data_IF_905001968753
#
_entry.id   IF_905001968753
#
_cell.length_a   1.000
_cell.length_b   1.000
_cell.length_c   1.000
_cell.angle_alpha   90.00
_cell.angle_beta   90.00
_cell.angle_gamma   90.00
#
_symmetry.space_group_name_H-M   'P 1'
#
loop_
_entity.id
_entity.type
_entity.pdbx_description
1 polymer ?
#
# COMPACT_ATOMS: atom_id res chain seq x y z
N UNK A 1 -21.62 -9.57 -29.79
CA UNK A 1 -20.88 -9.40 -28.27
C UNK A 1 -21.93 -8.06 -27.55
N UNK A 2 -22.38 -8.33 -26.20
CA UNK A 2 -23.00 -7.18 -25.45
C UNK A 2 -22.40 -6.12 -25.25
N UNK A 3 -23.05 -4.77 -25.32
CA UNK A 3 -22.48 -3.57 -25.42
C UNK A 3 -21.83 -3.05 -24.01
N UNK A 4 -21.98 -3.69 -23.24
CA UNK A 4 -21.85 -3.60 -21.73
C UNK A 4 -20.71 -3.89 -20.91
N UNK A 5 -19.83 -4.55 -21.66
CA UNK A 5 -17.79 -5.01 -21.88
C UNK A 5 -17.15 -3.84 -22.17
N UNK A 6 -17.76 -3.24 -23.08
CA UNK A 6 -16.89 -1.69 -23.69
C UNK A 6 -17.27 -0.59 -23.05
N UNK A 7 -18.40 -0.32 -22.25
CA UNK A 7 -18.37 0.52 -20.67
C UNK A 7 -17.46 0.02 -19.68
N UNK A 8 -16.91 -0.29 -19.60
CA UNK A 8 -16.36 -0.96 -18.45
C UNK A 8 -15.28 -0.39 -18.61
N UNK A 9 -14.62 -0.50 -19.83
CA UNK A 9 -13.03 -0.09 -19.74
C UNK A 9 -12.54 1.46 -19.91
N UNK A 10 -13.69 1.92 -20.31
CA UNK A 10 -13.65 3.36 -20.57
C UNK A 10 -13.45 4.25 -19.02
N UNK A 11 -14.19 3.70 -18.24
CA UNK A 11 -14.34 4.23 -16.89
C UNK A 11 -12.80 4.03 -16.46
N UNK A 12 -12.47 3.00 -16.10
CA UNK A 12 -10.79 2.75 -15.13
C UNK A 12 -9.58 3.58 -15.74
N UNK A 13 -9.79 3.82 -17.16
CA UNK A 13 -8.67 4.72 -17.76
C UNK A 13 -8.16 6.34 -17.02
N UNK A 14 -9.25 6.97 -16.97
CA UNK A 14 -9.21 8.26 -16.27
C UNK A 14 -8.84 8.25 -14.69
N UNK A 15 -9.35 7.51 -14.28
CA UNK A 15 -8.94 7.50 -12.55
C UNK A 15 -7.62 6.68 -12.68
N UNK A 16 -6.62 6.11 -14.01
CA UNK A 16 -5.73 5.70 -13.55
C UNK A 16 -4.87 6.53 -14.12
N UNK A 17 -5.14 7.64 -14.87
CA UNK A 17 -4.05 8.71 -15.42
C UNK A 17 -4.23 9.84 -14.15
N UNK A 18 -5.19 10.01 -13.50
CA UNK A 18 -5.32 10.93 -12.63
C UNK A 18 -4.69 10.58 -11.43
N UNK A 19 -4.82 9.20 -11.33
CA UNK A 19 -3.83 9.03 -9.81
C UNK A 19 -2.18 9.19 -10.24
N UNK A 20 -1.86 8.60 -11.35
CA UNK A 20 -0.48 8.71 -11.95
C UNK A 20 0.13 9.39 -12.28
N UNK A 21 -0.57 10.77 -12.56
CA UNK A 21 -0.56 11.93 -13.15
C UNK A 21 -0.13 12.89 -11.29
N UNK A 22 -1.09 12.86 -10.61
CA UNK A 22 -0.78 13.54 -8.79
C UNK A 22 0.15 12.61 -8.59
N UNK A 23 0.98 11.33 -8.77
CA UNK A 23 2.10 10.99 -8.12
C UNK A 23 2.98 11.48 -8.98
N UNK A 24 3.35 11.87 -10.32
CA UNK A 24 4.45 12.56 -10.90
C UNK A 24 4.50 14.19 -10.54
N UNK A 25 3.22 14.64 -10.64
CA UNK A 25 3.13 15.94 -9.68
C UNK A 25 3.82 16.41 -8.68
N UNK A 26 3.55 14.87 -7.78
CA UNK A 26 3.89 15.49 -6.35
C UNK A 26 5.51 15.20 -6.00
N UNK A 27 5.83 13.57 -7.08
CA UNK A 27 7.33 13.84 -7.38
C UNK A 27 8.32 14.98 -7.93
N UNK A 28 7.24 15.69 -9.16
CA UNK A 28 8.70 16.85 -9.47
C UNK A 28 8.10 18.43 -8.51
N UNK A 29 7.21 18.38 -7.22
CA UNK A 29 7.39 19.15 -6.83
C UNK A 29 8.29 18.88 -5.31
N UNK A 30 8.87 18.06 -5.44
CA UNK A 30 10.08 17.36 -4.25
C UNK A 30 11.09 18.23 -4.83
N UNK A 31 11.80 18.28 -3.82
CA UNK A 31 13.29 19.34 -4.51
C UNK A 31 14.76 18.12 -4.21
N UNK A 32 14.30 16.73 -4.16
CA UNK A 32 15.27 15.94 -3.97
C UNK A 32 14.47 14.75 -4.11
N UNK A 33 13.12 14.30 -5.10
CA UNK A 33 13.16 13.01 -5.64
C UNK A 33 13.17 13.62 -7.11
N UNK A 34 13.14 12.53 -8.33
CA UNK A 34 13.29 12.77 -9.47
C UNK A 34 12.79 11.40 -9.58
N UNK A 35 12.02 11.60 -11.17
CA UNK A 35 11.68 10.35 -11.89
C UNK A 35 12.67 10.30 -13.07
N UNK A 36 13.60 9.29 -12.97
CA UNK A 36 15.02 8.90 -13.90
C UNK A 36 14.59 8.16 -15.07
N UNK A 37 13.46 7.47 -14.90
CA UNK A 37 13.03 6.99 -16.34
C UNK A 37 12.03 5.45 -15.93
N UNK A 38 11.84 4.87 -16.58
CA UNK A 38 10.95 3.31 -16.96
C UNK A 38 11.76 2.49 -17.43
N UNK A 39 11.66 1.47 -16.54
CA UNK A 39 12.40 0.22 -16.47
C UNK A 39 11.37 -0.84 -17.33
N UNK A 40 11.15 -1.25 -18.71
CA UNK A 40 10.29 -2.15 -19.04
C UNK A 40 10.74 -3.74 -18.42
N UNK A 41 9.38 -4.40 -18.57
CA UNK A 41 9.29 -5.95 -18.68
C UNK A 41 10.47 -6.57 -19.30
N UNK A 42 10.98 -7.85 -18.85
CA UNK A 42 12.13 -8.05 -19.21
C UNK A 42 13.68 -7.84 -19.29
N UNK A 43 13.65 -6.20 -18.96
CA UNK A 43 14.78 -6.01 -18.86
C UNK A 43 15.44 -5.92 -17.51
N UNK A 44 16.79 -5.95 -17.24
CA UNK A 44 18.05 -6.00 -16.23
C UNK A 44 18.26 -4.22 -15.85
N UNK A 45 18.53 -4.58 -13.96
CA UNK A 45 18.43 -3.21 -13.99
C UNK A 45 19.25 -3.77 -12.45
N UNK A 46 20.44 -3.29 -12.27
CA UNK A 46 21.28 -3.17 -11.13
C UNK A 46 21.50 -4.93 -10.42
N UNK A 47 21.53 -5.84 -11.82
CA UNK A 47 21.60 -6.98 -11.50
C UNK A 47 20.12 -8.07 -11.40
N UNK A 48 18.79 -7.05 -11.31
CA UNK A 48 17.47 -7.87 -11.00
C UNK A 48 16.08 -7.82 -12.35
N UNK A 49 16.42 -8.63 -12.48
CA UNK A 49 15.40 -8.65 -14.11
C UNK A 49 13.88 -8.49 -13.55
N UNK A 50 13.07 -7.62 -14.33
CA UNK A 50 11.93 -7.27 -13.97
C UNK A 50 10.39 -8.11 -14.73
N UNK A 51 9.96 -8.46 -14.38
CA UNK A 51 8.95 -9.25 -14.82
C UNK A 51 7.88 -8.36 -15.35
N UNK A 52 7.56 -7.25 -14.50
CA UNK A 52 6.59 -5.84 -15.09
C UNK A 52 7.41 -4.51 -15.22
N UNK A 53 6.83 -3.79 -15.57
CA UNK A 53 6.94 -2.26 -15.84
C UNK A 53 7.13 -1.82 -14.43
N UNK A 54 8.23 -0.88 -14.43
CA UNK A 54 8.50 -0.18 -13.02
C UNK A 54 8.89 1.31 -13.34
N UNK A 55 8.89 2.51 -12.64
CA UNK A 55 9.70 3.67 -12.60
C UNK A 55 10.72 3.96 -11.86
N UNK A 56 11.66 4.38 -12.10
CA UNK A 56 13.00 4.63 -11.27
C UNK A 56 12.76 5.86 -10.92
N UNK A 57 13.18 5.82 -9.40
CA UNK A 57 12.85 7.44 -8.76
C UNK A 57 13.99 7.49 -8.37
N UNK A 58 14.81 8.47 -8.02
CA UNK A 58 15.88 8.81 -7.81
C UNK A 58 15.84 9.65 -6.85
N UNK A 59 16.42 9.87 -5.08
CA UNK A 59 16.37 10.30 -3.59
C UNK A 59 17.75 10.45 -3.68
N UNK A 60 18.14 11.79 -3.97
CA UNK A 60 19.55 12.45 -4.39
C UNK A 60 19.84 13.04 -2.38
N UNK A 61 18.87 13.47 -1.93
CA UNK A 61 19.07 13.68 -0.51
C UNK A 61 19.75 12.38 -0.02
N UNK A 62 19.28 11.19 -0.05
CA UNK A 62 19.71 9.88 0.55
C UNK A 62 20.43 9.28 -0.57
N UNK A 63 21.08 9.51 -1.58
CA UNK A 63 21.93 9.13 -2.41
C UNK A 63 21.60 7.33 -2.83
N UNK A 64 19.91 7.68 -3.36
CA UNK A 64 19.59 5.82 -3.57
C UNK A 64 18.65 5.82 -4.40
N UNK A 65 18.50 5.37 -5.31
CA UNK A 65 17.39 4.85 -6.40
C UNK A 65 16.35 3.94 -5.73
N UNK A 66 14.85 3.90 -5.80
CA UNK A 66 13.87 3.32 -5.56
C UNK A 66 13.49 2.76 -6.95
N UNK A 67 12.94 1.84 -6.99
CA UNK A 67 11.87 1.38 -7.97
C UNK A 67 10.26 1.10 -7.52
N UNK A 68 9.20 1.65 -8.44
CA UNK A 68 7.92 1.38 -8.04
C UNK A 68 7.11 1.21 -9.01
N UNK A 69 6.52 -0.20 -8.76
CA UNK A 69 5.47 -0.34 -9.63
C UNK A 69 4.54 0.31 -9.91
N UNK A 70 3.66 1.00 -11.09
CA UNK A 70 2.77 1.65 -11.76
C UNK A 70 1.29 0.81 -10.24
N UNK A 71 0.97 -0.39 -10.09
CA UNK A 71 -0.23 -0.63 -9.87
C UNK A 71 0.45 -0.36 -7.72
N UNK A 72 1.33 -0.43 -7.37
CA UNK A 72 1.67 0.02 -6.03
C UNK A 72 1.29 1.61 -6.23
N UNK A 73 0.96 2.60 -7.29
CA UNK A 73 0.63 3.69 -6.81
C UNK A 73 -0.38 4.07 -7.07
N UNK A 74 -1.37 2.81 -7.79
CA UNK A 74 -2.83 2.81 -7.76
C UNK A 74 -3.25 2.22 -6.63
N UNK A 75 -2.89 1.20 -5.62
CA UNK A 75 -3.36 0.73 -4.82
C UNK A 75 -3.24 1.70 -2.82
N UNK A 76 -2.28 2.10 -3.47
CA UNK A 76 -2.35 3.10 -1.98
C UNK A 76 -2.30 4.17 -2.07
N UNK A 77 -2.35 4.96 -0.65
CA UNK A 77 -2.26 6.51 -0.57
C UNK A 77 -0.89 7.27 -1.26
N UNK A 78 -1.31 7.93 -1.61
CA UNK A 78 -0.40 8.97 -2.70
C UNK A 78 0.65 9.71 -1.65
N UNK A 79 -0.05 10.28 -0.19
CA UNK A 79 1.28 10.29 0.71
C UNK A 79 1.81 9.19 1.05
N UNK A 80 1.34 7.97 1.38
CA UNK A 80 2.25 6.62 1.95
C UNK A 80 3.11 6.63 0.79
N UNK A 81 2.99 6.44 -0.18
CA UNK A 81 3.44 6.27 -1.90
C UNK A 81 4.98 7.36 -1.85
N UNK A 82 4.87 8.27 -1.40
CA UNK A 82 5.77 9.70 -1.31
C UNK A 82 6.58 9.29 -0.22
N UNK A 83 6.00 9.52 1.25
CA UNK A 83 6.72 9.37 2.60
C UNK A 83 7.91 8.03 2.22
N UNK A 84 7.18 6.93 1.59
CA UNK A 84 7.84 6.02 1.77
C UNK A 84 9.51 6.28 0.55
N UNK A 85 9.46 6.93 -0.46
CA UNK A 85 10.42 7.55 -1.08
C UNK A 85 11.52 8.35 -0.67
N UNK A 86 10.53 9.04 0.50
CA UNK A 86 11.16 10.24 1.21
C UNK A 86 11.76 9.75 2.40
N UNK A 87 11.53 8.77 3.17
CA UNK A 87 12.33 8.34 4.16
C UNK A 87 12.73 6.91 3.83
N UNK A 88 12.80 6.36 2.97
CA UNK A 88 13.24 4.87 2.54
C UNK A 88 12.47 3.47 3.15
N UNK A 89 11.54 4.06 4.02
CA UNK A 89 10.46 3.32 4.99
C UNK A 89 9.78 2.77 3.84
N UNK A 90 9.60 1.15 4.10
CA UNK A 90 8.66 0.75 2.98
C UNK A 90 7.72 -0.42 3.31
N UNK A 91 8.35 -0.41 4.98
CA UNK A 91 7.60 -1.79 5.53
C UNK A 91 6.20 -1.34 6.18
N UNK A 92 5.22 -2.20 5.88
CA UNK A 92 3.76 -2.13 5.96
C UNK A 92 3.68 -2.51 8.13
N UNK A 93 3.24 -1.53 8.77
CA UNK A 93 2.77 -1.12 10.03
C UNK A 93 1.94 -2.14 10.19
N UNK A 94 2.03 -3.05 10.87
CA UNK A 94 1.04 -3.77 11.55
C UNK A 94 0.54 -3.85 13.01
N UNK A 95 -0.54 -3.31 12.84
CA UNK A 95 -1.43 -3.34 14.51
C UNK A 95 -1.28 -4.59 15.33
N UNK A 96 -0.53 -4.55 16.59
CA UNK A 96 -0.44 -5.65 17.35
C UNK A 96 -0.93 -5.11 18.77
N UNK A 97 -1.80 -5.75 19.74
CA UNK A 97 -2.43 -5.86 20.40
C UNK A 97 -2.83 -7.44 21.21
N UNK A 98 -2.84 -7.49 22.21
CA UNK A 98 -3.40 -8.52 23.40
C UNK A 98 -5.25 -8.63 23.92
N UNK A 99 -5.73 -9.49 23.10
CA UNK A 99 -7.14 -9.82 23.51
C UNK A 99 -7.72 -10.77 23.70
N UNK A 100 -6.93 -12.28 23.49
CA UNK A 100 -7.15 -13.84 23.93
C UNK A 100 -6.18 -13.96 25.17
N UNK A 101 -5.19 -12.99 25.65
CA UNK A 101 -4.32 -14.02 26.38
C UNK A 101 -2.81 -13.45 25.57
N UNK A 102 -3.07 -13.19 24.66
CA UNK A 102 -1.59 -13.17 23.79
C UNK A 102 -1.48 -12.08 22.96
N UNK A 103 -0.68 -11.31 22.21
CA UNK A 103 -0.36 -10.27 21.40
C UNK A 103 -0.44 -10.87 20.03
N UNK A 104 -1.28 -10.14 19.35
CA UNK A 104 -1.68 -10.88 17.84
C UNK A 104 -1.75 -9.53 16.82
N UNK A 105 -1.72 -10.04 15.77
CA UNK A 105 -1.96 -8.50 14.70
C UNK A 105 -3.51 -8.37 14.53
N UNK A 106 -3.78 -7.39 14.71
CA UNK A 106 -5.46 -6.82 14.55
C UNK A 106 -5.87 -7.52 13.26
N UNK A 107 -5.15 -7.26 12.14
CA UNK A 107 -6.01 -7.88 10.47
C UNK A 107 -6.46 -9.53 10.94
N UNK A 108 -5.44 -9.66 11.61
CA UNK A 108 -5.92 -11.21 11.41
C UNK A 108 -6.79 -11.68 12.81
N UNK A 109 -7.33 -10.92 13.28
CA UNK A 109 -8.41 -11.41 14.47
C UNK A 109 -10.07 -12.09 13.54
N UNK A 110 -10.44 -13.48 14.24
CA UNK A 110 -11.22 -14.28 13.72
C UNK A 110 -12.95 -13.50 14.56
N UNK A 111 -14.16 -13.91 14.47
CA UNK A 111 -15.23 -13.65 14.68
C UNK A 111 -14.98 -13.93 16.49
N UNK A 112 -14.26 -14.80 16.91
CA UNK A 112 -14.20 -15.05 18.71
C UNK A 112 -13.31 -14.09 19.30
N UNK A 113 -12.01 -13.51 18.29
CA UNK A 113 -11.25 -12.45 19.08
C UNK A 113 -12.19 -11.46 19.01
N UNK A 114 -12.76 -11.21 18.00
CA UNK A 114 -13.75 -9.27 17.87
C UNK A 114 -14.61 -9.83 18.25
N UNK A 115 -15.67 -11.03 19.00
CA UNK A 115 -16.69 -10.88 19.94
C UNK A 115 -16.27 -10.33 21.44
N UNK A 116 -15.02 -11.02 21.70
CA UNK A 116 -14.38 -10.60 22.97
C UNK A 116 -13.96 -9.26 23.19
N UNK A 117 -13.04 -8.55 22.30
CA UNK A 117 -13.41 -7.19 22.05
C UNK A 117 -14.29 -6.69 22.27
N UNK A 118 -15.61 -6.98 22.22
CA UNK A 118 -17.17 -6.83 22.01
C UNK A 118 -17.37 -6.72 23.98
N UNK A 119 -17.57 -8.09 24.06
CA UNK A 119 -17.87 -7.86 25.58
C UNK A 119 -16.78 -7.26 26.37
N UNK A 120 -15.75 -6.86 26.37
CA UNK A 120 -14.38 -6.11 26.61
C UNK A 120 -14.62 -4.43 27.17
N UNK A 121 -15.02 -4.25 25.65
CA UNK A 121 -16.00 -2.57 25.74
C UNK A 121 -16.94 -2.60 26.66
N UNK A 122 -17.92 -3.54 26.52
CA UNK A 122 -19.04 -3.36 27.58
C UNK A 122 -18.94 -3.70 29.15
N UNK A 123 -17.78 -4.15 29.37
CA UNK A 123 -17.24 -4.04 30.89
C UNK A 123 -17.88 -5.12 31.58
N UNK A 124 -18.36 -6.09 30.78
CA UNK A 124 -19.37 -7.40 31.73
C UNK A 124 -18.63 -8.03 31.52
N UNK A 125 -18.08 -8.22 32.58
CA UNK A 125 -17.27 -9.64 32.97
C UNK A 125 -17.66 -10.97 33.70
N UNK A 126 -19.23 -10.69 33.84
CA UNK A 126 -19.58 -11.35 34.55
C UNK A 126 -19.69 -13.12 33.58
N UNK A 127 -19.03 -14.26 34.62
CA UNK A 127 -19.16 -16.18 34.12
C UNK A 127 -20.00 -16.10 35.12
N UNK A 128 -21.60 -16.62 34.51
CA UNK A 128 -22.32 -17.39 35.26
C UNK A 128 -21.93 -18.79 36.10
N UNK A 129 -22.21 -18.84 37.20
CA UNK A 129 -22.04 -19.17 38.36
C UNK A 129 -22.52 -20.96 37.42
N UNK A 130 -22.09 -22.28 37.28
CA UNK A 130 -22.38 -23.48 36.70
C UNK A 130 -22.98 -23.74 38.22
N UNK A 131 -24.03 -24.45 37.92
CA UNK A 131 -25.19 -24.48 39.32
C UNK A 131 -24.83 -26.02 39.29
#
# INVERSE_FOLDING_TARGET
>A
MTPALLEREVCETPVLEERLQAFCDAVNAHDYLEIDGVIYAGQEFAGKKFEKDALKIDNHRMKTSYTINPEAILKQELDVVIGSLETGVREKLYGITRIVGYYSRTSNWNKSKIGELRDRHRGDYSVRKVA
#
